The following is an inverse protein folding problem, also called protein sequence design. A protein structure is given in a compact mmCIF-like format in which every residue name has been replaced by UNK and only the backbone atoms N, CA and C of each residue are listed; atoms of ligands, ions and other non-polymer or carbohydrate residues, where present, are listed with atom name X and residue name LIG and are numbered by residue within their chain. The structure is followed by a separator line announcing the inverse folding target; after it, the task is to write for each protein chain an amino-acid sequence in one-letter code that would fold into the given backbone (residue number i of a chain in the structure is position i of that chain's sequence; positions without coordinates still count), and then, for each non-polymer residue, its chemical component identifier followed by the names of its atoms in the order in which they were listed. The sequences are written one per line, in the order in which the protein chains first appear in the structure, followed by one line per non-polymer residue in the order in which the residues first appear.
data_IF_792591397325
#
_entry.id   IF_792591397325
#
_cell.length_a   1.000
_cell.length_b   1.000
_cell.length_c   1.000
_cell.angle_alpha   90.00
_cell.angle_beta   90.00
_cell.angle_gamma   90.00
#
_symmetry.space_group_name_H-M   'P 1'
#
loop_
_entity.id
_entity.type
_entity.pdbx_description
1 polymer ?
#
# COMPACT_ATOMS: atom_id res chain seq x y z
N UNK A 1 48.45 -35.05 -45.00
CA UNK A 1 47.72 -34.10 -43.85
C UNK A 1 46.37 -33.46 -44.62
N UNK A 2 45.67 -34.28 -44.62
CA UNK A 2 44.28 -33.93 -45.29
C UNK A 2 43.53 -33.05 -44.41
N UNK A 3 43.12 -31.92 -44.09
CA UNK A 3 42.39 -30.94 -43.39
C UNK A 3 41.07 -31.21 -43.88
N UNK A 4 39.73 -31.96 -43.38
CA UNK A 4 38.58 -31.95 -43.30
C UNK A 4 37.90 -30.75 -42.86
N UNK A 5 37.31 -29.96 -43.44
CA UNK A 5 35.79 -28.72 -42.80
C UNK A 5 34.68 -29.46 -42.81
N UNK A 6 34.55 -29.38 -42.31
CA UNK A 6 32.76 -29.76 -41.26
C UNK A 6 31.94 -28.46 -41.07
N UNK A 7 31.20 -28.95 -42.07
CA UNK A 7 29.95 -28.10 -41.79
C UNK A 7 28.90 -27.58 -40.26
N UNK A 8 28.84 -26.58 -39.83
CA UNK A 8 28.10 -26.38 -38.92
C UNK A 8 26.85 -26.04 -39.81
N UNK A 9 26.07 -26.67 -39.90
CA UNK A 9 24.65 -26.51 -39.91
C UNK A 9 23.64 -26.13 -38.82
N UNK A 10 23.25 -24.78 -38.24
CA UNK A 10 22.58 -24.61 -37.19
C UNK A 10 21.21 -24.54 -37.29
N UNK A 11 20.72 -25.55 -36.66
CA UNK A 11 18.98 -26.35 -36.70
C UNK A 11 18.77 -25.57 -35.42
N UNK A 12 18.01 -24.41 -36.41
CA UNK A 12 16.79 -23.08 -35.27
C UNK A 12 15.58 -24.21 -35.33
N UNK A 13 15.72 -25.07 -33.49
CA UNK A 13 14.23 -25.55 -33.18
C UNK A 13 14.03 -24.45 -32.92
N UNK A 14 12.79 -24.26 -33.68
CA UNK A 14 11.51 -23.29 -33.36
C UNK A 14 10.63 -24.57 -32.96
N UNK A 15 10.81 -24.62 -31.16
CA UNK A 15 9.84 -24.75 -30.61
C UNK A 15 8.74 -24.25 -30.12
N UNK A 16 7.54 -23.95 -30.76
CA UNK A 16 6.17 -24.09 -31.02
C UNK A 16 5.95 -25.23 -29.03
N UNK A 17 6.21 -24.34 -28.33
CA UNK A 17 5.82 -25.07 -27.08
C UNK A 17 4.37 -24.25 -27.17
N UNK A 18 3.68 -25.63 -27.31
CA UNK A 18 2.15 -25.26 -27.13
C UNK A 18 1.87 -25.28 -25.24
N UNK A 19 1.77 -23.99 -25.05
CA UNK A 19 1.62 -23.22 -23.76
C UNK A 19 -0.17 -24.06 -23.61
N UNK A 20 0.27 -25.58 -22.71
CA UNK A 20 -0.86 -25.99 -22.09
C UNK A 20 -1.34 -25.16 -21.00
N UNK A 21 -2.78 -24.04 -21.49
CA UNK A 21 -3.54 -23.79 -20.12
C UNK A 21 -3.70 -24.77 -19.21
N UNK A 22 -2.75 -24.41 -18.22
CA UNK A 22 -2.77 -25.51 -17.12
C UNK A 22 -4.06 -24.73 -16.48
N UNK A 23 -4.66 -24.96 -16.01
CA UNK A 23 -6.11 -24.68 -15.21
C UNK A 23 -5.56 -24.45 -13.98
N UNK A 24 -4.91 -23.32 -13.62
CA UNK A 24 -4.15 -22.69 -12.20
C UNK A 24 -5.11 -22.43 -11.62
N UNK A 25 -4.96 -23.52 -10.32
CA UNK A 25 -5.71 -23.17 -8.91
C UNK A 25 -5.40 -22.25 -8.23
N UNK A 26 -5.89 -21.30 -7.80
CA UNK A 26 -5.88 -20.62 -6.36
C UNK A 26 -6.76 -21.27 -4.82
N UNK A 27 -6.43 -20.99 -4.14
CA UNK A 27 -6.95 -21.08 -2.95
C UNK A 27 -6.90 -19.85 -1.90
N UNK A 28 -7.88 -19.30 -1.48
CA UNK A 28 -8.43 -18.53 -0.38
C UNK A 28 -8.89 -19.10 0.71
N UNK A 29 -7.74 -18.74 1.72
CA UNK A 29 -8.13 -18.76 3.28
C UNK A 29 -8.82 -18.04 4.10
N UNK A 30 -9.85 -17.57 4.70
CA UNK A 30 -10.54 -16.59 5.14
C UNK A 30 -10.74 -17.25 6.66
N UNK A 31 -10.51 -16.34 8.17
CA UNK A 31 -11.03 -16.71 9.12
C UNK A 31 -11.26 -15.47 10.06
N UNK A 32 -12.16 -15.40 10.96
CA UNK A 32 -12.80 -14.38 12.09
C UNK A 32 -12.17 -15.13 13.51
N UNK A 33 -11.83 -13.86 13.92
CA UNK A 33 -11.33 -14.18 15.38
C UNK A 33 -10.87 -12.59 16.39
N UNK A 34 -11.54 -12.80 17.45
CA UNK A 34 -11.91 -11.45 17.92
C UNK A 34 -12.59 -10.48 16.89
N UNK A 35 -12.36 -9.37 16.87
CA UNK A 35 -12.62 -8.43 16.17
C UNK A 35 -12.60 -7.96 14.89
N UNK A 36 -11.43 -9.38 14.36
CA UNK A 36 -10.85 -9.62 13.18
C UNK A 36 -11.31 -9.76 11.69
N UNK A 37 -11.25 -10.13 10.56
CA UNK A 37 -11.18 -10.97 9.57
C UNK A 37 -9.91 -10.85 9.01
N UNK A 38 -9.30 -12.03 8.83
CA UNK A 38 -8.00 -12.51 8.23
C UNK A 38 -7.35 -13.54 7.58
N UNK A 39 -7.02 -13.24 6.73
CA UNK A 39 -6.63 -14.82 5.72
C UNK A 39 -5.76 -14.72 4.81
N UNK A 40 -5.52 -15.30 3.95
CA UNK A 40 -4.39 -15.63 2.93
C UNK A 40 -5.24 -15.46 1.55
N UNK A 41 -5.05 -14.20 0.42
CA UNK A 41 -5.98 -14.70 -0.35
C UNK A 41 -4.67 -15.66 -1.85
N UNK A 42 -5.66 -16.28 -2.50
CA UNK A 42 -5.32 -16.51 -4.02
C UNK A 42 -3.80 -17.07 -4.30
N UNK A 43 -3.23 -17.94 -3.12
CA UNK A 43 -2.46 -18.86 -3.50
C UNK A 43 -2.44 -20.14 -4.12
N UNK A 44 -1.30 -20.33 -4.89
CA UNK A 44 -0.81 -21.43 -5.61
C UNK A 44 -0.80 -23.17 -4.70
N UNK A 45 -0.79 -22.33 -2.95
CA UNK A 45 -0.74 -24.01 -2.76
C UNK A 45 -1.53 -23.68 -0.81
N UNK A 46 -2.63 -24.36 -0.86
CA UNK A 46 -3.28 -24.32 0.36
C UNK A 46 -2.28 -24.97 1.61
N UNK A 47 -1.35 -25.30 1.49
CA UNK A 47 -0.52 -25.71 3.09
C UNK A 47 -0.02 -24.37 3.46
N UNK A 48 -0.02 -23.85 2.15
CA UNK A 48 1.36 -22.63 2.80
C UNK A 48 -0.16 -21.73 3.03
N UNK A 49 -1.12 -21.40 2.68
CA UNK A 49 -1.70 -19.86 2.85
C UNK A 49 -2.69 -20.60 4.25
N UNK A 50 -3.08 -21.71 4.86
CA UNK A 50 -3.16 -22.43 6.16
C UNK A 50 -2.34 -22.38 7.29
N UNK A 51 -0.64 -22.91 6.78
CA UNK A 51 0.42 -22.14 7.97
C UNK A 51 0.58 -20.83 7.91
N UNK A 52 0.17 -19.99 6.90
CA UNK A 52 0.92 -18.81 7.08
C UNK A 52 -0.50 -17.63 7.92
N UNK A 53 -1.73 -18.37 7.33
CA UNK A 53 -3.29 -17.64 8.00
C UNK A 53 -2.93 -18.11 9.87
N UNK A 54 -2.28 -19.54 9.82
CA UNK A 54 -2.08 -19.53 11.87
C UNK A 54 -1.32 -19.30 12.28
N UNK A 55 -0.03 -18.70 11.44
CA UNK A 55 1.01 -17.69 12.28
C UNK A 55 0.41 -16.42 12.22
N UNK A 56 -0.60 -15.48 11.47
CA UNK A 56 -1.35 -14.31 11.71
C UNK A 56 -2.63 -14.76 13.28
N UNK A 57 -3.03 -15.82 12.71
CA UNK A 57 -3.91 -16.13 14.14
C UNK A 57 -3.15 -16.30 15.63
N UNK A 58 -2.20 -16.84 15.66
CA UNK A 58 -1.00 -16.35 16.85
C UNK A 58 -0.39 -15.22 16.87
N UNK A 59 -0.17 -14.15 16.13
CA UNK A 59 0.51 -13.33 16.43
C UNK A 59 -0.88 -12.62 16.72
N UNK A 60 -2.27 -12.10 16.47
CA UNK A 60 -3.65 -11.54 16.56
C UNK A 60 -3.64 -12.04 18.36
N UNK A 61 -3.29 -13.32 18.92
CA UNK A 61 -3.67 -14.52 20.00
C UNK A 61 -2.67 -13.18 21.17
N UNK A 62 -1.42 -13.68 20.56
CA UNK A 62 -0.56 -13.39 21.24
C UNK A 62 -0.62 -11.37 21.71
N UNK A 63 -1.24 -11.16 20.99
CA UNK A 63 -0.65 -9.77 21.32
C UNK A 63 -2.36 -9.15 22.33
N UNK A 64 -3.31 -10.05 21.88
CA UNK A 64 -4.82 -9.96 22.83
C UNK A 64 -4.29 -9.83 24.29
N UNK A 65 -3.72 -11.11 24.29
CA UNK A 65 -3.23 -11.25 26.06
C UNK A 65 -2.34 -10.73 26.36
N UNK A 66 -1.52 -10.08 25.54
CA UNK A 66 0.12 -9.01 26.15
C UNK A 66 -0.82 -7.85 27.05
N UNK A 67 -2.34 -7.51 26.87
CA UNK A 67 -2.77 -6.37 27.11
C UNK A 67 -2.32 -5.18 26.66
N UNK A 68 -1.42 -5.07 24.90
CA UNK A 68 -1.32 -4.36 24.44
C UNK A 68 -2.86 -4.30 23.54
N UNK A 69 -3.32 -3.34 23.67
CA UNK A 69 -4.72 -2.96 23.28
C UNK A 69 -4.52 -2.02 21.86
N UNK A 70 -3.94 -2.39 21.05
CA UNK A 70 -3.62 -2.06 19.81
C UNK A 70 -4.77 -0.89 19.16
N UNK A 71 -5.58 -1.23 19.81
CA UNK A 71 -6.92 0.33 19.82
C UNK A 71 -7.05 0.62 20.75
N UNK A 72 -6.80 1.71 21.40
CA UNK A 72 -7.43 2.70 22.11
C UNK A 72 -8.17 3.55 20.47
N UNK A 73 -8.71 3.17 20.34
CA UNK A 73 -10.23 4.19 19.71
C UNK A 73 -9.92 5.52 20.75
N UNK A 74 -9.16 6.07 20.04
CA UNK A 74 -9.10 7.88 20.69
C UNK A 74 -10.60 8.01 20.72
N UNK A 75 -11.20 8.00 21.42
CA UNK A 75 -13.26 8.42 21.62
C UNK A 75 -12.82 9.97 21.59
N UNK A 76 -12.35 10.34 21.57
CA UNK A 76 -12.15 11.68 21.18
C UNK A 76 -12.03 12.33 19.84
N UNK A 77 -11.66 10.70 18.89
CA UNK A 77 -11.81 11.64 17.41
C UNK A 77 -13.20 11.26 16.85
N UNK A 78 -14.25 10.29 17.53
CA UNK A 78 -15.41 9.52 16.73
C UNK A 78 -16.21 10.76 16.66
N UNK A 79 -16.65 11.80 17.43
CA UNK A 79 -17.61 12.90 17.74
C UNK A 79 -17.89 14.03 17.39
N UNK A 80 -16.97 14.13 16.11
CA UNK A 80 -16.38 15.28 15.31
C UNK A 80 -17.53 15.11 14.02
N UNK A 81 -18.19 15.70 13.68
CA UNK A 81 -18.94 15.32 12.07
C UNK A 81 -17.36 16.04 11.21
N UNK A 82 -17.37 15.64 10.00
CA UNK A 82 -16.47 16.35 8.96
C UNK A 82 -16.08 17.49 9.27
N UNK A 83 -17.36 18.43 9.63
CA UNK A 83 -17.90 19.99 9.29
C UNK A 83 -17.21 20.13 10.75
N UNK A 84 -17.29 19.94 11.20
CA UNK A 84 -16.80 20.43 13.00
C UNK A 84 -15.40 20.25 13.40
N UNK A 85 -14.56 19.56 12.46
CA UNK A 85 -13.29 19.48 12.56
C UNK A 85 -12.40 21.13 12.20
N UNK A 86 -12.64 21.66 13.80
CA UNK A 86 -11.52 23.07 13.83
C UNK A 86 -10.18 22.49 13.22
N UNK A 87 -9.63 22.87 11.59
CA UNK A 87 -8.71 22.84 11.91
C UNK A 87 -7.20 23.21 12.45
N UNK A 88 -6.82 22.19 12.93
CA UNK A 88 -5.59 22.41 14.03
C UNK A 88 -5.30 23.25 12.75
N UNK A 89 -4.41 24.84 13.67
CA UNK A 89 -4.66 25.53 13.21
C UNK A 89 -3.48 25.57 11.24
N UNK A 90 -3.50 25.58 10.36
CA UNK A 90 -3.08 24.74 9.31
C UNK A 90 -2.37 26.27 9.06
N UNK A 91 -1.01 25.57 9.22
CA UNK A 91 0.07 26.03 8.52
C UNK A 91 -0.40 25.87 7.02
N UNK A 92 -0.82 27.20 6.35
CA UNK A 92 -1.07 26.76 5.07
C UNK A 92 0.20 25.92 4.19
N UNK A 93 -0.05 25.27 3.55
CA UNK A 93 0.73 24.47 2.92
C UNK A 93 1.93 24.76 1.60
N UNK A 94 1.57 26.44 1.12
CA UNK A 94 2.35 26.86 0.83
C UNK A 94 3.49 27.05 1.62
N UNK A 95 3.54 27.61 2.74
CA UNK A 95 4.31 28.01 3.55
C UNK A 95 5.44 26.74 3.86
N UNK A 96 5.09 25.12 4.01
CA UNK A 96 6.13 24.15 3.93
C UNK A 96 6.49 24.17 3.08
N UNK A 97 6.39 24.75 2.01
CA UNK A 97 7.36 24.60 0.21
C UNK A 97 8.08 25.70 0.30
N UNK A 98 9.99 25.69 0.35
CA UNK A 98 10.49 26.43 0.34
C UNK A 98 10.48 27.56 -0.53
N UNK A 99 11.03 29.08 0.09
CA UNK A 99 11.34 29.84 -1.06
C UNK A 99 12.55 29.60 -1.50
N UNK A 100 12.67 30.43 -2.60
CA UNK A 100 13.68 30.44 -3.70
C UNK A 100 14.80 30.82 -2.32
N UNK A 101 15.83 30.00 -3.08
CA UNK A 101 17.25 29.99 -1.93
C UNK A 101 17.52 29.88 -0.31
N UNK A 102 16.27 29.02 -0.05
CA UNK A 102 16.19 28.59 1.30
C UNK A 102 16.59 27.34 1.37
N UNK A 103 17.05 26.38 0.24
CA UNK A 103 17.65 25.13 -0.39
C UNK A 103 18.64 25.70 -1.58
N UNK A 104 19.82 25.87 -0.92
CA UNK A 104 20.99 26.05 -1.94
C UNK A 104 20.91 26.03 -2.70
N UNK A 105 20.99 26.77 -3.83
CA UNK A 105 20.54 26.86 -5.60
C UNK A 105 19.30 26.38 -6.08
N UNK A 106 18.17 26.17 -5.19
CA UNK A 106 17.34 25.72 -5.35
C UNK A 106 16.12 26.95 -5.35
N UNK A 107 16.00 27.24 -6.80
CA UNK A 107 14.70 28.50 -6.88
C UNK A 107 13.14 28.16 -7.21
N UNK A 108 12.02 28.99 -6.65
CA UNK A 108 10.95 28.62 -7.20
C UNK A 108 10.38 29.26 -8.30
N UNK A 109 9.81 27.99 -9.42
CA UNK A 109 10.07 28.34 -10.71
C UNK A 109 8.92 29.24 -11.40
N UNK A 110 7.43 29.07 -10.21
CA UNK A 110 6.21 29.64 -10.63
C UNK A 110 5.63 30.05 -9.28
N UNK A 111 4.64 30.40 -9.21
CA UNK A 111 3.12 30.58 -8.47
C UNK A 111 3.13 29.26 -7.72
N UNK A 112 2.87 29.09 -6.21
CA UNK A 112 2.16 27.93 -5.64
C UNK A 112 0.65 27.62 -6.50
N UNK A 113 0.94 26.25 -6.90
CA UNK A 113 -0.89 25.71 -7.20
C UNK A 113 -1.38 25.49 -6.28
N UNK A 114 -2.67 25.50 -5.65
CA UNK A 114 -3.55 24.89 -4.53
C UNK A 114 -4.47 23.76 -5.70
N UNK A 115 -4.56 23.18 -4.65
CA UNK A 115 -5.66 22.18 -5.10
C UNK A 115 -6.36 21.59 -3.96
N UNK A 116 -7.52 21.70 -4.20
CA UNK A 116 -9.12 21.32 -3.12
C UNK A 116 -9.90 19.81 -3.86
N UNK A 117 -10.48 19.46 -3.39
CA UNK A 117 -11.64 18.15 -3.57
C UNK A 117 -12.42 18.58 -5.13
N UNK A 118 -12.44 20.06 -5.54
CA UNK A 118 -13.44 20.43 -6.43
C UNK A 118 -12.53 20.52 -7.21
N UNK A 119 -11.28 20.76 -7.48
CA UNK A 119 -10.36 20.45 -8.78
C UNK A 119 -9.39 19.47 -8.81
N UNK A 120 -9.11 18.29 -8.03
CA UNK A 120 -7.98 17.53 -8.09
C UNK A 120 -8.50 16.40 -9.08
N UNK A 121 -9.63 16.52 -9.18
CA UNK A 121 -10.25 15.81 -10.24
C UNK A 121 -9.55 16.16 -12.03
N UNK A 122 -10.10 17.68 -11.88
CA UNK A 122 -8.76 18.00 -13.45
C UNK A 122 -7.68 18.11 -13.46
N UNK A 123 -6.99 18.17 -12.16
CA UNK A 123 -5.33 17.42 -12.03
C UNK A 123 -4.90 15.94 -12.34
N UNK A 124 -5.69 15.35 -11.66
CA UNK A 124 -5.59 13.79 -11.12
C UNK A 124 -5.66 12.97 -12.05
N UNK A 125 -7.23 13.51 -12.69
CA UNK A 125 -7.81 12.09 -13.11
C UNK A 125 -8.28 10.90 -12.29
N UNK A 126 -7.84 9.94 -13.12
CA UNK A 126 -7.81 8.65 -12.65
C UNK A 126 -7.51 8.60 -11.05
N UNK A 127 -6.33 9.14 -10.76
CA UNK A 127 -5.56 8.71 -9.64
C UNK A 127 -6.38 9.21 -8.78
N UNK A 128 -7.48 10.52 -8.32
CA UNK A 128 -7.96 11.33 -7.90
C UNK A 128 -8.67 9.85 -6.92
N UNK A 129 -9.45 9.18 -7.84
CA UNK A 129 -9.87 8.26 -6.89
C UNK A 129 -9.65 7.52 -5.20
N UNK A 130 -8.03 7.35 -5.59
CA UNK A 130 -7.41 6.89 -4.16
C UNK A 130 -7.14 7.83 -3.19
N UNK A 131 -6.46 9.21 -3.68
CA UNK A 131 -6.88 9.99 -2.86
C UNK A 131 -8.18 10.23 -2.14
N UNK A 132 -8.92 10.51 -3.11
CA UNK A 132 -10.61 10.85 -2.11
C UNK A 132 -10.88 9.52 -1.41
N UNK A 133 -10.38 8.01 -1.70
CA UNK A 133 -10.66 7.34 -0.76
C UNK A 133 -9.43 7.38 0.54
N UNK A 134 -8.71 8.18 0.63
CA UNK A 134 -8.19 8.43 1.49
C UNK A 134 -8.46 9.72 2.65
N UNK A 135 -9.61 10.69 2.30
CA UNK A 135 -10.04 11.41 2.39
C UNK A 135 -9.24 13.03 2.53
N UNK A 136 -8.57 12.73 1.24
CA UNK A 136 -8.03 14.15 0.65
C UNK A 136 -8.75 15.52 1.21
N UNK A 137 -7.66 16.29 1.83
CA UNK A 137 -8.37 17.83 1.89
C UNK A 137 -7.34 18.95 0.67
N UNK A 138 -6.20 18.52 0.80
CA UNK A 138 -5.60 20.31 -0.29
C UNK A 138 -4.54 19.79 -0.76
N UNK A 139 -3.93 20.28 -2.03
CA UNK A 139 -2.75 19.45 -2.64
C UNK A 139 -2.12 21.50 -2.76
N UNK A 140 -0.64 21.39 -2.42
CA UNK A 140 0.22 22.87 -2.71
C UNK A 140 1.13 21.69 -3.69
N UNK A 141 1.22 22.07 -5.11
CA UNK A 141 2.07 22.11 -6.13
C UNK A 141 3.42 23.51 -6.11
N UNK A 142 4.36 22.98 -6.04
CA UNK A 142 5.70 23.77 -6.75
C UNK A 142 6.90 23.60 -7.43
N UNK A 143 6.82 23.84 -8.76
CA UNK A 143 7.97 23.26 -9.40
C UNK A 143 9.32 23.97 -9.39
N UNK A 144 10.65 23.36 -9.08
CA UNK A 144 11.67 23.96 -8.93
C UNK A 144 12.45 24.09 -10.24
N UNK A 145 13.62 25.03 -10.01
CA UNK A 145 14.82 25.27 -11.46
C UNK A 145 16.27 25.56 -10.40
N UNK A 146 17.11 24.70 -10.79
CA UNK A 146 18.22 25.04 -10.58
C UNK A 146 19.74 25.62 -11.46
N UNK A 147 19.49 26.80 -11.76
CA UNK A 147 20.39 27.95 -12.70
C UNK A 147 22.07 27.08 -13.31
N UNK A 148 21.96 26.62 -12.52
CA UNK A 148 23.19 25.98 -12.64
C UNK A 148 23.42 24.39 -13.14
N UNK A 149 22.06 23.66 -12.92
CA UNK A 149 21.95 22.53 -13.47
C UNK A 149 21.22 22.53 -15.07
N UNK A 150 20.34 23.66 -14.88
CA UNK A 150 19.24 24.03 -16.21
C UNK A 150 18.39 24.96 -16.13
N UNK A 151 17.56 25.35 -18.01
CA UNK A 151 16.94 26.26 -17.70
C UNK A 151 15.43 26.04 -17.40
N UNK A 152 15.25 24.88 -17.09
CA UNK A 152 13.93 24.49 -17.27
C UNK A 152 13.90 24.20 -15.91
N UNK A 153 12.40 23.81 -15.10
CA UNK A 153 12.47 23.14 -13.92
C UNK A 153 12.77 21.81 -13.76
N UNK A 154 13.13 21.51 -12.86
CA UNK A 154 14.10 19.85 -13.08
C UNK A 154 13.68 19.13 -11.68
N UNK A 155 12.35 20.10 -10.80
CA UNK A 155 11.50 19.15 -9.84
C UNK A 155 10.24 19.94 -9.86
N UNK A 156 9.10 18.77 -9.55
CA UNK A 156 7.56 19.23 -8.99
C UNK A 156 7.45 18.27 -7.71
N UNK A 157 6.85 19.65 -6.98
CA UNK A 157 7.15 19.26 -5.33
C UNK A 157 5.66 19.22 -5.10
N UNK A 158 4.82 18.09 -4.74
CA UNK A 158 3.42 18.52 -4.21
C UNK A 158 3.47 17.89 -2.68
N UNK A 159 2.80 18.19 -1.89
CA UNK A 159 2.39 17.98 -0.27
C UNK A 159 0.86 18.20 -0.48
N UNK A 160 0.67 16.68 -0.09
CA UNK A 160 -0.99 16.44 0.11
C UNK A 160 -1.23 16.64 1.62
N UNK A 161 -2.26 17.18 2.34
CA UNK A 161 -2.74 17.27 2.79
C UNK A 161 -3.98 16.25 3.54
N UNK A 162 -3.66 14.54 3.89
CA UNK A 162 -4.65 13.74 4.34
C UNK A 162 -5.85 14.02 4.94
N UNK A 163 -5.72 14.87 5.89
CA UNK A 163 -6.42 15.39 7.59
C UNK A 163 -6.39 13.95 8.32
N UNK A 164 -5.31 13.80 8.48
CA UNK A 164 -5.27 12.45 9.20
C UNK A 164 -3.48 11.01 9.02
N UNK A 165 -2.97 11.00 10.04
CA UNK A 165 -1.65 10.61 9.45
C UNK A 165 -1.91 9.18 9.20
N UNK A 166 -2.78 8.54 9.12
CA UNK A 166 -3.49 6.98 8.72
C UNK A 166 -3.39 6.91 7.15
N UNK A 167 -4.59 8.20 7.66
CA UNK A 167 -4.78 8.00 5.30
C UNK A 167 -3.56 9.02 4.31
N UNK A 168 -2.27 9.55 4.66
CA UNK A 168 -1.06 10.15 4.52
C UNK A 168 -0.28 8.54 4.27
N UNK A 169 -0.37 7.79 5.64
CA UNK A 169 0.23 6.74 5.48
C UNK A 169 -0.09 5.87 4.43
N UNK A 170 -1.54 5.62 4.43
CA UNK A 170 -2.26 5.20 3.52
C UNK A 170 -2.00 5.08 1.44
N UNK A 171 -1.89 6.67 1.38
CA UNK A 171 -1.11 6.68 0.01
C UNK A 171 0.00 6.62 0.14
N UNK A 172 0.85 6.79 1.17
CA UNK A 172 2.40 6.41 0.94
C UNK A 172 2.48 4.89 0.64
N UNK A 173 1.86 4.16 1.45
CA UNK A 173 1.87 2.70 1.56
C UNK A 173 1.10 2.36 0.28
N UNK A 174 0.36 2.92 -0.43
CA UNK A 174 0.23 2.89 -2.09
C UNK A 174 0.94 2.76 -3.01
N UNK A 175 1.77 3.62 -2.31
CA UNK A 175 2.70 4.57 -3.66
C UNK A 175 4.08 3.62 -4.66
N UNK A 176 4.38 3.29 -2.76
CA UNK A 176 5.73 2.64 -3.25
C UNK A 176 5.57 0.90 -3.41
N UNK A 177 6.96 0.59 -3.86
CA UNK A 177 7.03 -0.81 -4.56
C UNK A 177 8.09 -1.31 -3.41
N UNK A 178 8.03 -2.56 -3.01
CA UNK A 178 9.19 -3.47 -2.05
C UNK A 178 10.59 -3.34 -3.57
N UNK A 179 10.48 -3.34 -4.36
CA UNK A 179 11.60 -3.16 -5.41
C UNK A 179 12.24 -2.12 -5.31
N UNK A 180 11.97 -0.58 -4.64
CA UNK A 180 11.98 0.86 -4.67
C UNK A 180 13.40 0.83 -4.01
N UNK A 181 13.65 1.44 -3.71
CA UNK A 181 15.24 2.06 -2.65
C UNK A 181 14.25 2.82 -1.72
N UNK A 182 15.05 2.32 -0.77
CA UNK A 182 14.59 3.34 0.27
C UNK A 182 15.77 4.09 1.15
N UNK A 183 15.43 5.38 2.13
CA UNK A 183 16.53 5.97 1.91
C UNK A 183 15.61 6.56 3.67
N UNK A 184 16.60 7.24 4.68
CA UNK A 184 15.99 7.67 6.13
C UNK A 184 16.58 9.40 5.65
N UNK A 185 15.30 9.79 4.95
CA UNK A 185 15.56 11.51 4.85
C UNK A 185 14.58 12.08 5.69
N UNK A 186 14.77 12.02 6.88
CA UNK A 186 14.06 12.31 8.58
C UNK A 186 13.08 11.61 8.47
N UNK A 187 12.50 10.79 8.25
CA UNK A 187 11.91 9.94 8.05
C UNK A 187 12.04 8.49 6.66
N UNK A 188 11.13 7.66 6.67
CA UNK A 188 11.36 6.47 5.91
C UNK A 188 10.77 6.90 4.63
N UNK A 189 11.36 6.97 3.15
CA UNK A 189 11.33 7.86 1.67
C UNK A 189 11.69 6.53 1.00
N UNK A 190 10.63 6.23 0.38
CA UNK A 190 10.22 5.55 -1.07
C UNK A 190 11.11 6.11 -2.24
N UNK A 191 12.18 5.75 -2.96
CA UNK A 191 13.49 6.57 -3.77
C UNK A 191 13.40 5.65 -5.21
N UNK A 192 12.60 6.29 -6.06
CA UNK A 192 12.81 5.98 -7.88
C UNK A 192 13.69 6.54 -8.83
N UNK A 193 14.36 5.87 -9.50
CA UNK A 193 15.09 6.94 -10.29
C UNK A 193 14.56 8.67 -11.01
N UNK A 194 13.17 8.30 -10.84
CA UNK A 194 12.69 10.27 -11.01
C UNK A 194 11.68 10.38 -10.06
N UNK A 195 11.35 9.75 -8.42
CA UNK A 195 10.51 9.90 -7.61
C UNK A 195 11.38 9.95 -6.21
N UNK A 196 10.36 10.62 -5.06
CA UNK A 196 11.18 10.65 -3.99
C UNK A 196 9.57 10.82 -3.24
N UNK A 197 8.78 9.64 -2.73
CA UNK A 197 7.41 9.17 -1.76
C UNK A 197 7.98 9.33 0.05
N UNK A 198 7.50 10.34 0.32
CA UNK A 198 7.26 10.35 1.90
C UNK A 198 6.47 10.95 2.66
N UNK A 199 6.40 10.53 3.73
CA UNK A 199 5.15 10.77 4.75
C UNK A 199 5.58 11.33 5.72
N UNK A 200 4.55 12.38 7.02
CA UNK A 200 4.79 12.72 7.93
C UNK A 200 3.38 13.20 8.26
N UNK A 201 3.46 13.04 9.98
CA UNK A 201 2.22 13.53 9.86
C UNK A 201 0.60 13.35 9.37
N UNK A 202 -0.18 14.08 9.12
CA UNK A 202 -1.23 14.24 7.91
C UNK A 202 -0.55 14.26 6.61
N UNK A 203 0.47 14.73 5.98
CA UNK A 203 1.34 15.30 4.93
C UNK A 203 1.74 14.09 4.13
N UNK A 204 1.33 13.36 3.21
CA UNK A 204 2.03 12.75 1.68
C UNK A 204 2.75 13.94 1.05
N UNK A 205 4.30 13.15 0.67
CA UNK A 205 5.25 14.75 -0.35
C UNK A 205 5.33 13.77 -0.86
N UNK A 206 5.02 13.94 -2.23
CA UNK A 206 5.78 13.83 -3.59
C UNK A 206 6.29 14.72 -4.48
N UNK A 207 7.86 13.98 -4.46
CA UNK A 207 8.61 15.07 -5.50
C UNK A 207 9.03 13.94 -6.85
N UNK A 208 8.72 14.64 -8.01
CA UNK A 208 9.13 14.19 -9.18
C UNK A 208 10.27 15.05 -9.67
N UNK A 209 11.57 14.12 -10.46
CA UNK A 209 12.04 14.54 -10.97
C UNK A 209 12.06 14.60 -12.46
N UNK A 210 12.16 15.61 -13.48
CA UNK A 210 11.60 15.76 -14.44
C UNK A 210 13.35 15.50 -15.55
N UNK A 211 14.22 15.45 -14.76
CA UNK A 211 15.33 14.74 -15.34
C UNK A 211 16.34 13.76 -14.28
N UNK A 212 17.35 13.07 -14.68
CA UNK A 212 18.18 12.42 -13.68
C UNK A 212 19.34 12.85 -13.38
N UNK A 213 20.00 13.16 -12.44
CA UNK A 213 21.47 13.40 -12.20
C UNK A 213 21.51 13.60 -10.66
N UNK A 214 22.88 13.31 -9.99
CA UNK A 214 23.23 12.80 -8.38
C UNK A 214 22.84 14.46 -8.09
N UNK A 215 23.18 15.22 -8.41
CA UNK A 215 22.82 16.79 -8.03
C UNK A 215 21.21 17.07 -7.93
N UNK A 216 20.62 16.76 -9.09
CA UNK A 216 18.83 16.66 -8.92
C UNK A 216 18.53 15.81 -7.47
N UNK A 217 19.04 14.80 -7.43
CA UNK A 217 18.66 14.03 -6.66
C UNK A 217 18.61 14.48 -5.25
N UNK A 218 20.30 14.85 -4.85
CA UNK A 218 20.39 15.61 -3.43
C UNK A 218 19.56 16.41 -3.47
N UNK A 219 19.25 17.71 -4.53
CA UNK A 219 18.34 18.93 -4.18
C UNK A 219 17.14 18.49 -4.14
N UNK A 220 16.70 17.41 -4.43
CA UNK A 220 15.14 16.64 -3.55
C UNK A 220 15.24 16.23 -2.35
N UNK A 221 16.43 15.50 -2.43
CA UNK A 221 16.06 14.69 -1.29
C UNK A 221 16.30 16.22 0.41
N UNK A 222 17.14 17.41 -0.42
CA UNK A 222 17.39 18.53 0.67
C UNK A 222 16.23 19.20 0.70
N UNK A 223 15.38 19.48 -0.73
CA UNK A 223 13.73 20.28 -0.02
C UNK A 223 12.90 19.04 0.19
N UNK A 224 12.78 17.65 0.77
CA UNK A 224 12.39 17.04 1.38
C UNK A 224 12.33 16.85 2.92
N UNK A 225 13.90 17.34 2.84
CA UNK A 225 14.16 17.33 4.24
C UNK A 225 13.86 19.00 4.85
N UNK A 226 13.88 19.61 4.23
CA UNK A 226 13.49 21.08 4.41
C UNK A 226 11.80 21.03 5.00
N UNK A 227 10.87 20.44 3.84
CA UNK A 227 9.14 20.09 4.36
C UNK A 227 9.14 19.68 5.69
N UNK A 228 10.00 18.65 5.71
CA UNK A 228 9.74 17.55 6.86
C UNK A 228 9.79 18.02 8.17
N UNK A 229 10.74 19.05 8.18
CA UNK A 229 11.02 20.16 9.27
C UNK A 229 10.58 20.82 9.79
N UNK A 230 9.05 20.88 8.97
CA UNK A 230 8.13 22.58 8.58
C UNK A 230 7.00 21.79 9.83
N UNK A 231 6.97 20.76 9.53
CA UNK A 231 6.11 19.72 10.05
C UNK A 231 5.98 18.55 11.50
N UNK A 232 4.83 19.03 12.49
CA UNK A 232 4.65 18.08 13.37
C UNK A 232 3.84 17.59 13.22
N UNK A 233 4.29 15.89 13.28
CA UNK A 233 3.79 14.65 13.29
C UNK A 233 4.28 13.67 13.44
N UNK A 234 3.65 13.06 13.66
CA UNK A 234 4.09 11.07 13.93
C UNK A 234 4.51 10.59 12.29
N UNK A 235 6.00 10.03 12.48
CA UNK A 235 6.20 8.93 11.12
C UNK A 235 5.95 7.55 11.82
N UNK A 236 5.51 7.20 12.59
CA UNK A 236 5.45 5.91 12.97
C UNK A 236 4.03 5.09 11.67
N UNK A 237 3.84 3.84 11.03
CA UNK A 237 2.55 3.81 10.73
C UNK A 237 2.00 3.11 11.57
N UNK A 238 0.77 3.01 11.09
CA UNK A 238 -0.84 2.78 12.11
C UNK A 238 -0.02 1.24 12.64
N UNK A 239 -0.91 1.43 13.96
CA UNK A 239 -0.21 0.36 14.93
C UNK A 239 -0.65 -1.15 14.39
N UNK A 240 -1.96 -1.41 13.66
CA UNK A 240 -2.70 -2.60 13.10
C UNK A 240 -1.32 -3.21 12.16
N UNK A 241 -0.77 -2.77 11.56
CA UNK A 241 0.56 -3.53 10.99
C UNK A 241 1.39 -3.94 11.76
N UNK A 242 1.34 -3.59 13.14
CA UNK A 242 2.09 -4.28 14.04
C UNK A 242 1.71 -5.63 14.28
N UNK A 243 0.12 -5.86 13.81
CA UNK A 243 -0.55 -7.33 13.87
C UNK A 243 0.08 -8.30 12.83
N UNK A 244 0.79 -8.10 11.85
CA UNK A 244 0.99 -8.76 10.74
C UNK A 244 2.35 -9.39 11.17
N UNK A 245 2.69 -11.06 10.88
CA UNK A 245 3.74 -11.74 11.73
C UNK A 245 5.34 -11.36 11.07
N UNK A 246 5.93 -11.03 11.53
CA UNK A 246 7.40 -10.48 11.04
C UNK A 246 8.09 -11.54 9.64
N UNK A 247 8.15 -12.85 10.26
CA UNK A 247 8.50 -14.09 9.78
C UNK A 247 7.86 -14.29 8.31
N UNK A 248 9.06 -13.64 6.92
CA UNK A 248 8.92 -13.73 5.84
C UNK A 248 8.27 -12.79 5.16
N UNK A 249 8.07 -12.13 6.01
CA UNK A 249 7.14 -10.74 5.59
C UNK A 249 8.12 -9.72 3.85
N UNK A 250 8.06 -9.58 2.89
CA UNK A 250 7.89 -8.84 1.98
C UNK A 250 8.28 -7.07 2.42
N UNK A 251 9.83 -7.04 3.21
CA UNK A 251 9.88 -5.61 3.05
C UNK A 251 9.14 -4.25 2.08
N UNK A 252 8.22 -3.63 2.91
CA UNK A 252 7.71 -2.60 2.43
C UNK A 252 6.57 -2.52 1.47
N UNK A 253 6.20 -4.31 1.41
CA UNK A 253 4.71 -4.66 0.62
C UNK A 253 3.28 -3.99 1.57
N UNK A 254 3.77 -3.66 3.02
CA UNK A 254 2.44 -3.75 3.59
C UNK A 254 2.14 -2.54 3.05
N UNK A 255 0.81 -2.79 2.78
CA UNK A 255 -0.64 -2.01 2.03
C UNK A 255 -1.53 -1.75 3.25
N UNK A 256 -1.88 -0.07 3.56
CA UNK A 256 -2.76 0.18 4.69
C UNK A 256 -4.37 0.18 3.64
N UNK A 257 -5.04 -0.10 4.19
CA UNK A 257 -6.55 0.37 2.98
C UNK A 257 -7.75 0.43 4.16
N UNK A 258 -8.88 1.43 4.02
CA UNK A 258 -10.05 2.02 4.97
C UNK A 258 -11.68 1.49 4.30
N UNK A 259 -11.49 0.68 3.00
CA UNK A 259 -13.11 0.77 2.03
C UNK A 259 -12.75 -0.06 1.07
N UNK A 260 -13.40 -0.22 0.20
CA UNK A 260 -13.75 -1.41 -0.36
C UNK A 260 -13.32 -1.40 -2.02
N UNK A 261 -13.12 0.07 -2.11
CA UNK A 261 -12.18 0.81 -3.70
C UNK A 261 -10.47 0.72 -3.30
N UNK A 262 -10.55 1.06 -2.48
CA UNK A 262 -8.97 0.74 -1.65
C UNK A 262 -8.41 -0.76 -1.78
N UNK A 263 -9.43 -1.30 -1.09
CA UNK A 263 -9.00 -2.98 -1.28
C UNK A 263 -9.14 -4.05 -2.42
N UNK A 264 -10.23 -3.50 -3.61
CA UNK A 264 -10.17 -3.38 -4.95
C UNK A 264 -8.89 -3.61 -5.39
N UNK A 265 -8.45 -2.45 -5.65
CA UNK A 265 -6.91 -1.61 -6.18
C UNK A 265 -6.09 -2.70 -5.29
N UNK A 266 -6.02 -3.20 -4.45
CA UNK A 266 -5.25 -3.97 -3.36
C UNK A 266 -4.79 -5.48 -3.89
N UNK A 267 -6.51 -5.97 -4.46
CA UNK A 267 -7.13 -7.11 -4.11
C UNK A 267 -8.29 -7.21 -4.76
N UNK A 268 -8.60 -7.75 -5.73
CA UNK A 268 -9.83 -7.46 -6.23
C UNK A 268 -10.97 -8.51 -5.57
N UNK A 269 -11.88 -7.91 -4.53
CA UNK A 269 -11.99 -9.24 -4.04
C UNK A 269 -14.00 -9.51 -4.74
N UNK A 270 -14.50 -8.90 -5.12
CA UNK A 270 -15.76 -8.45 -5.87
C UNK A 270 -16.61 -6.97 -5.88
N UNK A 271 -17.35 -6.97 -6.96
CA UNK A 271 -17.66 -5.41 -7.40
C UNK A 271 -18.42 -5.12 -5.88
N UNK A 272 -18.91 -5.92 -5.22
CA UNK A 272 -19.94 -5.08 -4.18
C UNK A 272 -19.14 -4.98 -2.79
N UNK A 273 -18.82 -4.37 -2.04
CA UNK A 273 -18.70 -4.20 -0.57
C UNK A 273 -18.63 -5.35 0.53
N UNK A 274 -18.87 -7.07 -0.29
CA UNK A 274 -19.12 -8.25 0.66
C UNK A 274 -18.18 -8.39 2.01
N UNK A 275 -17.28 -7.47 2.42
CA UNK A 275 -16.39 -7.71 3.43
C UNK A 275 -17.07 -6.92 4.42
N UNK A 276 -18.29 -5.68 3.82
CA UNK A 276 -19.26 -4.67 4.81
C UNK A 276 -17.92 -3.64 5.35
N UNK A 277 -16.90 -2.89 4.53
CA UNK A 277 -15.49 -2.23 5.10
C UNK A 277 -16.78 -0.48 5.53
N UNK A 278 -16.25 0.35 5.96
CA UNK A 278 -16.88 1.40 6.49
C UNK A 278 -15.38 2.54 7.14
N UNK A 279 -16.17 3.44 7.58
CA UNK A 279 -15.31 4.51 8.18
C UNK A 279 -14.32 4.11 9.80
N UNK A 280 -15.67 3.12 9.99
CA UNK A 280 -15.01 2.03 11.52
C UNK A 280 -14.15 1.32 11.03
N UNK A 281 -13.77 1.09 9.78
CA UNK A 281 -12.82 -0.66 9.61
C UNK A 281 -11.79 -0.21 9.14
N UNK A 282 -10.98 -1.25 9.38
CA UNK A 282 -9.10 -0.57 9.38
C UNK A 282 -8.49 -2.21 9.01
N UNK A 283 -8.20 -1.88 7.45
CA UNK A 283 -7.32 -2.41 6.35
C UNK A 283 -6.49 -2.97 6.76
N UNK A 284 -5.70 -3.95 6.56
CA UNK A 284 -4.08 -4.04 6.17
C UNK A 284 -3.65 -5.40 5.16
N UNK A 285 -2.81 -5.02 3.93
CA UNK A 285 -2.46 -6.54 3.47
C UNK A 285 -0.95 -6.10 3.05
N UNK A 286 -0.17 -8.12 3.07
CA UNK A 286 1.01 -7.72 2.73
C UNK A 286 1.14 -8.75 2.52
N UNK A 287 2.90 -8.76 1.34
CA UNK A 287 3.40 -9.81 0.63
C UNK A 287 4.31 -10.89 2.02
N UNK A 288 4.22 -11.75 1.77
CA UNK A 288 5.02 -12.87 2.58
C UNK A 288 5.81 -13.97 1.25
N UNK A 289 7.61 -13.87 1.71
CA UNK A 289 7.94 -14.58 0.90
C UNK A 289 7.04 -16.18 1.26
N UNK A 290 7.33 -17.18 0.12
CA UNK A 290 6.67 -18.23 0.48
C UNK A 290 8.16 -19.70 0.50
N UNK A 291 8.14 -19.76 1.73
CA UNK A 291 9.32 -20.25 3.09
C UNK A 291 9.89 -21.70 1.72
N UNK A 292 8.85 -22.41 0.98
CA UNK A 292 8.80 -23.36 0.59
C UNK A 292 8.76 -24.17 -1.09
N UNK A 293 8.87 -22.19 -1.34
CA UNK A 293 8.16 -22.30 -2.88
C UNK A 293 10.07 -22.09 -3.55
N UNK A 294 10.40 -23.21 -4.88
CA UNK A 294 11.61 -22.94 -5.75
C UNK A 294 11.62 -22.04 -6.54
N UNK A 295 10.79 -20.98 -6.23
CA UNK A 295 10.39 -19.53 -7.11
C UNK A 295 10.90 -18.49 -5.85
N UNK A 296 11.88 -17.93 -6.14
CA UNK A 296 11.64 -16.77 -5.00
C UNK A 296 10.84 -15.38 -5.16
N UNK A 297 10.14 -15.59 -6.60
CA UNK A 297 9.12 -14.38 -6.52
C UNK A 297 7.52 -15.53 -6.20
N UNK A 298 7.45 -16.45 -5.59
CA UNK A 298 6.21 -16.68 -5.34
C UNK A 298 5.72 -16.11 -3.66
N UNK A 299 5.34 -15.40 -3.74
CA UNK A 299 4.51 -14.41 -2.27
C UNK A 299 3.27 -15.23 -2.06
N UNK A 300 2.49 -15.01 -0.90
CA UNK A 300 1.50 -15.17 -0.40
C UNK A 300 1.05 -13.95 0.16
N UNK A 301 -0.50 -13.81 -0.09
CA UNK A 301 -0.78 -12.18 0.66
C UNK A 301 -1.81 -12.24 1.19
N UNK A 302 -1.55 -11.96 2.38
CA UNK A 302 -1.93 -11.93 3.68
C UNK A 302 -2.39 -10.42 3.85
N UNK A 303 -3.65 -10.51 4.52
CA UNK A 303 -4.63 -9.84 4.97
C UNK A 303 -5.23 -9.59 6.36
N UNK A 304 -5.93 -8.41 6.97
CA UNK A 304 -6.10 -8.46 7.98
C UNK A 304 -7.40 -7.32 7.94
N UNK A 305 -8.34 -7.35 8.47
CA UNK A 305 -9.28 -6.47 8.65
C UNK A 305 -9.79 -6.24 10.09
N UNK A 306 -9.76 -5.50 10.85
CA UNK A 306 -10.43 -4.94 12.10
C UNK A 306 -11.48 -4.58 11.91
N UNK A 307 -12.89 -4.67 13.00
CA UNK A 307 -13.95 -4.40 13.09
C UNK A 307 -14.62 -3.52 14.19
N UNK A 308 -15.23 -2.71 14.43
CA UNK A 308 -15.42 -2.06 15.97
C UNK A 308 -16.24 -2.69 16.88
N UNK A 309 -16.81 -4.45 16.84
CA UNK A 309 -16.68 -5.27 17.44
C UNK A 309 -16.93 -6.70 17.04
N UNK A 310 -16.88 -7.72 17.72
CA UNK A 310 -16.86 -9.15 17.17
C UNK A 310 -17.97 -9.81 16.38
N UNK A 311 -18.55 -9.02 16.72
CA UNK A 311 -19.86 -9.42 16.18
C UNK A 311 -19.95 -8.64 15.27
N UNK A 312 -19.33 -7.52 14.29
CA UNK A 312 -19.00 -6.72 13.29
C UNK A 312 -18.19 -8.00 12.17
N UNK A 313 -17.35 -8.05 13.16
CA UNK A 313 -16.03 -9.37 11.79
C UNK A 313 -17.19 -10.23 11.64
N UNK A 314 -17.51 -10.93 12.77
CA UNK A 314 -18.64 -11.96 12.69
C UNK A 314 -19.41 -12.09 10.94
N UNK A 315 -20.24 -11.07 10.91
CA UNK A 315 -21.25 -10.61 10.03
C UNK A 315 -20.69 -10.45 8.36
N UNK A 316 -19.56 -9.66 8.54
CA UNK A 316 -18.41 -9.46 7.37
C UNK A 316 -17.77 -10.89 7.43
N UNK A 317 -17.65 -11.65 7.77
CA UNK A 317 -16.96 -13.07 7.46
C UNK A 317 -17.80 -13.77 6.78
N UNK A 318 -18.61 -14.08 7.75
CA UNK A 318 -20.30 -14.81 6.84
C UNK A 318 -20.85 -14.43 5.37
N UNK A 319 -20.98 -12.79 5.31
CA UNK A 319 -20.74 -11.94 4.32
C UNK A 319 -19.93 -12.63 2.79
N UNK A 320 -18.54 -12.56 3.34
CA UNK A 320 -17.48 -12.98 2.58
C UNK A 320 -17.69 -14.59 1.83
N UNK A 321 -17.89 -15.64 3.53
CA UNK A 321 -17.84 -17.17 3.24
C UNK A 321 -19.15 -17.08 2.24
N UNK A 322 -20.24 -16.06 2.34
CA UNK A 322 -21.66 -16.77 1.24
C UNK A 322 -20.81 -16.27 0.24
N UNK A 323 -20.16 -15.03 -0.25
CA UNK A 323 -20.32 -15.24 -1.60
C UNK A 323 -18.95 -15.69 -2.70
N UNK A 324 -18.20 -16.26 -1.45
CA UNK A 324 -17.26 -17.84 -1.72
C UNK A 324 -17.92 -18.76 -1.82
N UNK A 325 -18.85 -19.39 -1.56
CA UNK A 325 -19.36 -20.52 -1.24
C UNK A 325 -20.48 -20.24 -2.94
N UNK A 326 -20.98 -18.99 -2.75
CA UNK A 326 -22.31 -18.77 -3.81
C UNK A 326 -21.81 -19.26 -5.48
N UNK A 327 -20.59 -19.63 -5.79
CA UNK A 327 -19.66 -20.50 -6.77
C UNK A 327 -19.65 -21.61 -7.12
N UNK A 328 -19.87 -22.31 -6.04
CA UNK A 328 -20.03 -23.48 -5.89
C UNK A 328 -18.57 -24.81 -5.85
N UNK A 329 -17.52 -23.68 -5.31
CA UNK A 329 -16.10 -23.72 -5.48
C UNK A 329 -15.65 -25.13 -4.63
N UNK A 330 -14.59 -25.47 -4.61
CA UNK A 330 -14.56 -27.31 -3.76
C UNK A 330 -13.77 -26.40 -2.54
N UNK A 331 -14.11 -26.83 -1.30
CA UNK A 331 -13.48 -26.31 0.29
C UNK A 331 -12.62 -27.49 0.73
N UNK A 332 -11.87 -26.93 1.20
CA UNK A 332 -10.74 -27.55 2.09
C UNK A 332 -10.94 -27.49 3.78
N UNK A 333 -11.40 -28.72 4.24
CA UNK A 333 -11.74 -28.74 5.84
C UNK A 333 -10.29 -28.35 6.50
N UNK A 334 -10.20 -27.68 7.64
CA UNK A 334 -8.83 -27.80 8.45
C UNK A 334 -9.10 -27.30 9.91
N UNK A 335 -8.70 -27.82 11.10
CA UNK A 335 -9.10 -27.83 12.12
C UNK A 335 -7.98 -26.49 13.07
N UNK A 336 -6.97 -26.15 11.65
CA UNK A 336 -6.02 -25.30 12.39
C UNK A 336 -6.27 -23.78 12.86
N UNK A 337 -7.36 -23.40 11.65
CA UNK A 337 -7.58 -22.25 11.56
C UNK A 337 -8.84 -21.35 12.87
N UNK A 338 -9.12 -22.51 13.27
CA UNK A 338 -10.76 -22.68 14.49
C UNK A 338 -11.78 -22.59 13.37
N UNK A 339 -13.03 -22.42 14.48
CA UNK A 339 -14.35 -23.29 14.10
C UNK A 339 -15.30 -21.79 12.65
N UNK A 340 -14.40 -20.80 12.99
CA UNK A 340 -14.86 -19.53 11.73
C UNK A 340 -13.82 -19.36 10.79
N UNK A 341 -13.81 -20.50 9.90
CA UNK A 341 -12.45 -20.37 8.89
C UNK A 341 -13.33 -21.25 7.73
N UNK A 342 -12.24 -21.21 6.48
CA UNK A 342 -12.85 -21.54 5.67
C UNK A 342 -11.93 -21.05 4.46
N UNK A 343 -11.68 -22.61 3.89
CA UNK A 343 -10.58 -22.47 2.94
C UNK A 343 -10.80 -22.79 1.61
N UNK A 344 -10.66 -22.03 -0.04
CA UNK A 344 -11.76 -22.24 -0.57
C UNK A 344 -11.21 -22.31 -2.00
N UNK A 345 -11.04 -23.20 -3.27
CA UNK A 345 -10.54 -23.16 -4.31
C UNK A 345 -11.00 -22.56 -5.20
N UNK A 346 -10.49 -21.93 -5.69
CA UNK A 346 -10.87 -20.55 -6.89
C UNK A 346 -10.21 -20.88 -7.77
N UNK A 347 -10.73 -20.80 -9.06
CA UNK A 347 -10.17 -20.73 -10.52
C UNK A 347 -10.01 -19.45 -10.96
N UNK A 348 -8.62 -19.65 -11.68
CA UNK A 348 -7.71 -18.54 -12.02
C UNK A 348 -8.73 -18.16 -13.53
N UNK A 349 -9.49 -17.21 -13.26
CA UNK A 349 -10.28 -16.59 -14.11
C UNK A 349 -9.21 -15.49 -14.71
N UNK A 350 -8.44 -15.38 -15.62
CA UNK A 350 -8.22 -14.33 -16.64
C UNK A 350 -8.90 -13.18 -16.54
N UNK A 351 -8.13 -12.07 -15.83
CA UNK A 351 -9.14 -10.70 -16.34
C UNK A 351 -9.76 -10.42 -17.06
#
# INVERSE_FOLDING_TARGET
MLRILSTIFILTFIIFGCQGRENSVKYTAVMAVGNYVAGVWDTKNPRAAINQAQKLLKAISTREMTGTKVVQRNTMEIELKPADRKPLASVSLANMLPKSDQVKGWKRAKEIEIYTEQNLIQFMHDETEVYQAYNFVELALAEYSNPKLGSKPLLRVEIHDMGAPENAFGIYSFTRNPQDDFEIIGSETAVTILTLNTWKGQYFIHIRLYEFSDDIKEGAQNIVQYIKNQIIGTTRPPAILKLLPRDHLVRNSERYFKNHVILNKIHFTAAENILRLNESTIGVAAEYLHAKSKNPADTLLVFLIDYPTPKDAAVAYNSYKAHLLAKDYPTITTKKLGSQSIVVQIPVTSP
#
